data_IF_299035002717
#
_entry.id   IF_299035002717
#
_cell.length_a   1.000
_cell.length_b   1.000
_cell.length_c   1.000
_cell.angle_alpha   90.00
_cell.angle_beta   90.00
_cell.angle_gamma   90.00
#
_symmetry.space_group_name_H-M   'P 1'
#
loop_
_entity.id
_entity.type
_entity.pdbx_description
1 polymer ?
#
# COMPACT_ATOMS: atom_id res chain seq x y z
N UNK A 1 -8.00 12.48 21.48
CA UNK A 1 -9.03 12.92 21.54
C UNK A 1 -10.04 11.81 20.70
N UNK A 2 -10.63 10.67 21.33
CA UNK A 2 -11.62 10.08 20.70
C UNK A 2 -12.60 10.73 19.58
N UNK A 3 -12.63 10.05 18.74
CA UNK A 3 -13.68 10.63 17.86
C UNK A 3 -15.16 9.71 18.31
N UNK A 4 -16.32 10.67 18.68
CA UNK A 4 -17.56 10.19 19.26
C UNK A 4 -17.96 9.46 17.39
N UNK A 5 -17.46 8.42 17.41
CA UNK A 5 -18.74 7.56 16.72
C UNK A 5 -20.24 6.96 16.26
N UNK A 6 -21.13 7.17 15.21
CA UNK A 6 -22.14 6.94 15.81
C UNK A 6 -22.91 5.64 14.61
N UNK A 7 -23.37 5.38 14.79
CA UNK A 7 -23.76 3.99 13.29
C UNK A 7 -25.77 4.54 13.40
N UNK A 8 -26.02 4.30 12.37
CA UNK A 8 -27.89 4.40 12.47
C UNK A 8 -28.22 3.24 11.26
N UNK A 9 -29.20 2.35 11.78
CA UNK A 9 -29.97 1.89 10.74
C UNK A 9 -31.11 1.91 10.13
N UNK A 10 -31.00 2.37 8.62
CA UNK A 10 -32.19 2.93 7.98
C UNK A 10 -33.05 2.09 7.58
N UNK A 11 -34.51 2.00 7.26
CA UNK A 11 -35.29 0.91 7.30
C UNK A 11 -36.44 1.50 6.71
N UNK A 12 -37.15 1.46 5.61
CA UNK A 12 -38.44 1.80 5.09
C UNK A 12 -38.50 3.16 5.85
N UNK A 13 -37.92 4.44 6.56
CA UNK A 13 -38.68 5.42 6.72
C UNK A 13 -38.34 5.64 8.25
N UNK A 14 -37.53 4.42 8.96
CA UNK A 14 -37.41 4.26 10.11
C UNK A 14 -35.77 4.10 10.62
N UNK A 15 -35.20 5.21 11.29
CA UNK A 15 -33.81 5.28 11.54
C UNK A 15 -33.93 5.33 13.37
N UNK A 16 -32.45 4.40 13.10
CA UNK A 16 -32.06 3.44 14.54
C UNK A 16 -31.13 3.43 15.11
N UNK A 17 -30.76 3.96 16.26
CA UNK A 17 -28.99 4.18 16.70
C UNK A 17 -29.08 2.86 17.05
N UNK A 18 -27.85 2.27 16.19
CA UNK A 18 -27.24 1.20 16.37
C UNK A 18 -26.32 1.13 17.91
N UNK A 19 -26.37 0.31 18.73
CA UNK A 19 -25.93 0.36 20.27
C UNK A 19 -24.65 -0.03 20.06
N UNK A 20 -22.98 0.08 20.82
CA UNK A 20 -22.12 -0.15 20.40
C UNK A 20 -22.20 -1.68 21.83
N UNK A 21 -21.79 -2.51 21.53
CA UNK A 21 -21.61 -3.84 22.46
C UNK A 21 -20.71 -4.54 22.23
N UNK A 22 -19.90 -5.52 23.54
CA UNK A 22 -18.95 -5.90 23.82
C UNK A 22 -18.41 -7.14 23.38
N UNK A 23 -17.38 -7.11 22.27
CA UNK A 23 -16.98 -8.61 21.24
C UNK A 23 -16.75 -9.10 22.63
N UNK A 24 -17.75 -10.78 22.62
CA UNK A 24 -17.04 -12.11 23.24
C UNK A 24 -15.70 -12.31 23.71
N UNK A 25 -14.63 -12.41 22.64
CA UNK A 25 -13.56 -12.36 23.02
C UNK A 25 -12.68 -11.90 22.20
N UNK A 26 -10.91 -11.57 22.66
CA UNK A 26 -9.83 -11.62 21.82
C UNK A 26 -9.66 -12.73 20.38
N UNK A 27 -10.16 -14.17 20.53
CA UNK A 27 -10.08 -14.63 19.73
C UNK A 27 -11.45 -14.60 18.44
N UNK A 28 -12.54 -13.88 19.02
CA UNK A 28 -13.73 -13.94 17.65
C UNK A 28 -13.03 -12.75 17.55
N UNK A 29 -12.37 -11.94 17.60
CA UNK A 29 -11.59 -11.01 16.86
C UNK A 29 -10.29 -11.35 15.87
N UNK A 30 -9.37 -11.88 16.86
CA UNK A 30 -8.66 -12.60 15.74
C UNK A 30 -8.90 -13.33 14.65
N UNK A 31 -10.26 -13.63 14.94
CA UNK A 31 -10.91 -14.69 13.51
C UNK A 31 -11.36 -13.44 12.17
N UNK A 32 -11.89 -12.61 13.18
CA UNK A 32 -12.27 -12.25 12.21
C UNK A 32 -11.38 -11.16 11.44
N UNK A 33 -10.31 -11.12 12.00
CA UNK A 33 -9.02 -10.22 11.37
C UNK A 33 -8.57 -11.27 10.09
N UNK A 34 -7.92 -12.09 11.06
CA UNK A 34 -7.57 -13.80 9.79
C UNK A 34 -8.37 -13.59 8.59
N UNK A 35 -9.42 -13.84 8.75
CA UNK A 35 -10.76 -14.01 7.74
C UNK A 35 -10.43 -12.67 6.69
N UNK A 36 -10.08 -11.35 7.45
CA UNK A 36 -10.17 -10.12 6.48
C UNK A 36 -9.22 -9.74 6.96
N UNK A 37 -8.19 -9.31 6.77
CA UNK A 37 -6.81 -8.34 6.92
C UNK A 37 -6.89 -7.33 6.49
N UNK A 38 -7.81 -6.58 5.94
CA UNK A 38 -8.11 -5.58 4.90
C UNK A 38 -8.89 -4.65 6.21
N UNK A 39 -9.62 -5.44 7.03
CA UNK A 39 -10.07 -4.39 8.18
C UNK A 39 -8.77 -3.45 8.57
N UNK A 40 -7.82 -4.01 9.08
CA UNK A 40 -7.22 -3.81 10.03
C UNK A 40 -6.62 -1.97 8.73
N UNK A 41 -6.81 -1.60 7.80
CA UNK A 41 -6.66 -1.14 6.63
C UNK A 41 -5.61 -0.44 6.78
N UNK A 42 -4.38 -1.44 6.79
CA UNK A 42 -2.99 -1.10 6.51
C UNK A 42 -2.49 -1.56 4.96
N UNK A 43 -3.49 -1.59 3.94
CA UNK A 43 -3.36 -1.99 2.93
C UNK A 43 -3.93 -3.51 2.89
N UNK A 44 -3.36 -4.24 1.81
CA UNK A 44 -3.60 -6.28 1.47
C UNK A 44 -2.64 -6.40 2.04
N UNK A 45 -2.76 -7.58 3.43
CA UNK A 45 -1.28 -8.03 4.20
C UNK A 45 -1.79 -9.61 3.86
N UNK A 46 -0.78 -10.60 4.12
CA UNK A 46 -0.74 -11.99 3.81
C UNK A 46 -0.08 -11.78 5.39
N UNK A 47 -1.02 -12.79 5.90
CA UNK A 47 -1.13 -13.91 7.15
C UNK A 47 0.05 -14.02 7.60
N UNK A 48 1.15 -14.34 8.15
CA UNK A 48 2.52 -14.98 8.26
C UNK A 48 2.09 -16.31 9.22
N UNK A 49 1.25 -15.77 9.93
CA UNK A 49 0.49 -16.42 11.34
C UNK A 49 0.22 -16.10 12.52
N UNK A 50 -0.53 -17.48 12.97
CA UNK A 50 -1.32 -16.27 14.82
C UNK A 50 -1.10 -17.12 15.77
N UNK A 51 -0.70 -16.38 16.65
CA UNK A 51 -0.35 -16.89 18.04
C UNK A 51 1.15 -17.31 17.57
N UNK A 52 2.36 -16.42 17.35
CA UNK A 52 3.68 -16.82 17.04
C UNK A 52 4.12 -16.58 18.02
N UNK A 53 4.79 -18.01 18.26
CA UNK A 53 5.76 -17.38 19.49
C UNK A 53 7.06 -17.41 19.38
N UNK A 54 7.57 -15.92 19.89
CA UNK A 54 8.79 -15.36 19.75
C UNK A 54 9.81 -16.81 20.34
N UNK A 55 11.10 -15.96 20.30
CA UNK A 55 12.15 -16.87 20.67
C UNK A 55 12.60 -16.97 22.26
N UNK A 56 11.73 -15.47 22.95
CA UNK A 56 11.81 -15.51 24.30
C UNK A 56 10.11 -16.04 25.03
N UNK A 57 9.69 -16.37 23.95
CA UNK A 57 8.98 -17.50 24.99
C UNK A 57 7.26 -16.08 24.74
N UNK A 58 7.35 -15.46 24.41
CA UNK A 58 6.13 -14.34 24.22
C UNK A 58 5.71 -14.94 22.85
N UNK A 59 4.16 -14.48 23.01
CA UNK A 59 3.35 -14.20 21.59
C UNK A 59 2.56 -13.18 21.10
N UNK A 60 3.06 -13.37 20.10
CA UNK A 60 2.34 -12.40 19.17
C UNK A 60 0.69 -12.69 18.52
N UNK A 61 -0.19 -12.14 18.65
CA UNK A 61 -1.52 -12.25 18.32
C UNK A 61 -1.87 -12.54 16.87
N UNK A 62 -1.01 -11.75 16.19
CA UNK A 62 -1.07 -11.83 14.74
C UNK A 62 0.40 -11.80 14.16
N UNK A 63 0.92 -12.41 12.87
CA UNK A 63 1.87 -11.17 12.21
C UNK A 63 1.60 -11.52 10.56
N UNK A 64 1.67 -10.44 10.17
CA UNK A 64 1.38 -10.72 8.78
C UNK A 64 2.64 -9.95 8.19
N UNK A 65 2.35 -9.66 6.66
CA UNK A 65 3.38 -9.23 5.58
C UNK A 65 2.82 -8.45 4.59
N UNK A 66 3.19 -7.42 4.29
CA UNK A 66 2.64 -6.37 2.74
C UNK A 66 3.27 -6.76 1.82
N UNK A 67 2.81 -6.34 0.70
CA UNK A 67 3.00 -6.47 -0.48
C UNK A 67 4.96 -5.84 -1.07
N UNK A 68 5.10 -5.38 0.01
CA UNK A 68 6.89 -4.74 0.13
C UNK A 68 7.76 -5.55 0.79
N UNK A 69 6.87 -6.54 1.36
CA UNK A 69 8.08 -7.24 2.10
C UNK A 69 8.10 -6.88 3.84
N UNK A 70 7.53 -5.92 4.43
CA UNK A 70 7.45 -5.03 5.82
C UNK A 70 6.53 -6.07 6.28
N UNK A 71 6.82 -6.35 7.91
CA UNK A 71 6.31 -7.28 8.79
C UNK A 71 5.34 -6.32 9.63
N UNK A 72 4.45 -6.80 9.86
CA UNK A 72 2.95 -6.09 10.60
C UNK A 72 3.03 -7.12 11.44
N UNK A 73 2.75 -6.76 12.69
CA UNK A 73 3.11 -7.00 14.45
C UNK A 73 2.05 -6.65 15.02
N UNK A 74 0.68 -7.47 15.23
CA UNK A 74 -0.48 -6.86 15.39
C UNK A 74 -1.26 -7.53 16.96
N UNK A 75 -0.58 -6.51 17.62
CA UNK A 75 -1.67 -7.32 19.13
C UNK A 75 -3.09 -6.91 19.26
N UNK A 76 -3.66 -7.65 19.77
CA UNK A 76 -4.51 -7.25 20.13
C UNK A 76 -5.41 -6.86 21.44
N UNK A 77 -6.24 -5.92 21.70
CA UNK A 77 -6.93 -5.61 23.39
C UNK A 77 -7.67 -5.71 23.39
N UNK A 78 -9.10 -6.05 24.09
CA UNK A 78 -10.35 -6.03 24.40
C UNK A 78 -10.43 -5.54 25.18
N UNK A 79 -9.51 -4.93 26.24
CA UNK A 79 -9.97 -3.94 27.25
C UNK A 79 -8.86 -2.96 26.80
N UNK A 80 -9.11 -1.76 27.99
CA UNK A 80 -8.41 -0.24 27.41
C UNK A 80 -6.76 -0.74 28.23
N UNK A 81 -6.38 -0.26 26.99
CA UNK A 81 -4.68 -0.98 26.97
C UNK A 81 -4.01 0.12 27.71
N UNK A 82 -3.49 -0.78 29.09
CA UNK A 82 -2.35 -0.04 29.87
C UNK A 82 -0.93 -0.23 29.42
N UNK A 83 0.17 0.27 30.29
CA UNK A 83 0.99 0.81 29.54
C UNK A 83 1.86 -0.45 29.18
N UNK A 84 1.44 -1.73 29.68
CA UNK A 84 2.14 -2.70 29.25
C UNK A 84 1.69 -3.36 27.72
N UNK A 85 1.41 -2.92 26.90
CA UNK A 85 0.90 -2.53 25.67
C UNK A 85 1.67 -2.20 24.98
N UNK A 86 2.66 -0.99 25.41
CA UNK A 86 3.55 -0.29 24.65
C UNK A 86 4.87 -1.14 25.01
N UNK A 87 4.91 -1.13 26.15
CA UNK A 87 6.14 -1.83 26.53
C UNK A 87 6.40 -3.66 25.67
N UNK A 88 4.90 -4.15 25.82
CA UNK A 88 4.91 -5.79 25.01
C UNK A 88 5.16 -5.12 23.06
N UNK A 89 4.39 -4.26 22.85
CA UNK A 89 4.55 -3.77 21.72
C UNK A 89 6.23 -3.98 21.20
N UNK A 90 7.20 -3.00 21.90
CA UNK A 90 7.89 -2.97 22.05
C UNK A 90 9.34 -4.00 21.72
N UNK A 91 8.83 -4.75 22.68
CA UNK A 91 9.46 -6.18 22.76
C UNK A 91 9.15 -6.99 21.63
N UNK A 92 8.07 -7.26 20.96
CA UNK A 92 7.69 -7.61 19.88
C UNK A 92 8.51 -6.63 18.70
N UNK A 93 8.59 -5.45 18.73
CA UNK A 93 9.69 -4.88 17.50
C UNK A 93 10.85 -5.11 17.64
N UNK A 94 11.65 -5.17 18.90
CA UNK A 94 12.61 -5.72 19.15
C UNK A 94 13.21 -7.06 18.61
N UNK A 95 11.90 -8.42 18.57
CA UNK A 95 12.23 -9.98 18.20
C UNK A 95 11.86 -9.31 16.54
N UNK A 96 10.81 -8.92 16.08
CA UNK A 96 10.71 -9.18 14.48
C UNK A 96 11.92 -8.19 13.65
N UNK A 97 12.42 -7.35 14.02
CA UNK A 97 13.48 -6.33 13.17
C UNK A 97 14.39 -7.79 13.26
N UNK A 98 14.78 -9.13 13.74
CA UNK A 98 15.60 -9.78 13.76
C UNK A 98 15.55 -10.82 12.48
N UNK A 99 13.68 -10.94 12.40
CA UNK A 99 14.15 -12.17 11.74
C UNK A 99 13.97 -12.39 10.16
N UNK A 100 15.01 -13.16 9.90
CA UNK A 100 15.26 -13.06 8.21
C UNK A 100 14.41 -13.90 7.77
N UNK A 101 14.77 -14.05 6.46
CA UNK A 101 13.77 -14.10 5.10
C UNK A 101 13.11 -15.71 5.62
N UNK A 102 14.69 -16.44 5.84
CA UNK A 102 14.31 -18.03 6.01
C UNK A 102 13.58 -18.38 7.30
N UNK A 103 13.49 -17.27 8.38
CA UNK A 103 12.86 -17.30 9.43
C UNK A 103 11.27 -16.95 8.88
N UNK A 104 10.89 -16.52 8.67
CA UNK A 104 9.81 -16.13 7.97
C UNK A 104 8.81 -17.12 7.76
N UNK A 105 9.99 -18.01 6.20
CA UNK A 105 9.04 -19.00 5.63
C UNK A 105 8.94 -20.17 6.31
N UNK A 106 9.89 -20.63 7.56
CA UNK A 106 9.60 -21.52 8.44
C UNK A 106 8.45 -21.38 9.30
N UNK A 107 8.09 -19.78 9.49
CA UNK A 107 7.21 -19.61 10.38
C UNK A 107 5.62 -19.39 9.53
N UNK A 108 5.79 -19.00 8.28
CA UNK A 108 4.68 -19.38 7.34
C UNK A 108 4.42 -21.12 7.27
N UNK A 109 5.32 -21.74 7.08
CA UNK A 109 4.90 -23.20 6.87
C UNK A 109 4.77 -23.80 8.16
N UNK A 110 5.41 -23.30 9.37
CA UNK A 110 4.72 -24.02 11.00
C UNK A 110 3.21 -23.28 10.90
N UNK A 111 2.16 -22.43 10.41
CA UNK A 111 1.30 -21.40 10.49
C UNK A 111 0.25 -21.86 9.78
N UNK A 112 0.61 -22.36 8.62
CA UNK A 112 -0.10 -22.98 7.34
C UNK A 112 0.32 -24.22 6.98
N UNK A 113 0.31 -24.86 7.66
CA UNK A 113 0.45 -26.61 7.17
C UNK A 113 1.65 -27.11 6.44
N UNK A 114 2.88 -26.30 6.08
CA UNK A 114 3.39 -26.94 5.35
C UNK A 114 3.57 -25.88 4.01
N UNK A 115 2.51 -25.08 3.79
CA UNK A 115 2.58 -24.30 2.70
C UNK A 115 3.76 -23.43 2.27
N UNK A 116 4.35 -23.59 0.91
CA UNK A 116 5.48 -22.62 0.88
C UNK A 116 4.53 -21.40 1.04
N UNK A 117 5.63 -20.62 1.51
CA UNK A 117 5.43 -19.14 1.32
C UNK A 117 5.77 -18.45 0.22
N UNK A 118 6.48 -18.49 -0.59
CA UNK A 118 6.99 -17.80 -1.44
C UNK A 118 6.14 -17.72 -2.50
N UNK A 119 5.57 -19.40 -2.96
CA UNK A 119 4.01 -19.59 -3.71
C UNK A 119 2.36 -18.91 -3.05
N UNK A 120 2.35 -19.01 -1.53
CA UNK A 120 1.41 -17.61 -1.15
C UNK A 120 1.51 -16.58 -1.33
N UNK A 121 2.91 -15.95 -1.03
CA UNK A 121 3.08 -14.70 -1.49
C UNK A 121 2.58 -14.19 -2.79
N UNK A 122 3.55 -14.90 -3.70
CA UNK A 122 2.55 -14.78 -5.19
C UNK A 122 1.85 -14.86 -5.44
N UNK A 123 0.66 -15.49 -4.91
CA UNK A 123 -0.67 -16.10 -4.90
C UNK A 123 -1.55 -14.92 -4.50
N UNK A 124 -1.02 -14.50 -3.19
CA UNK A 124 -1.80 -13.32 -2.65
C UNK A 124 -1.83 -12.20 -3.19
N UNK A 125 -0.34 -11.56 -3.69
CA UNK A 125 0.15 -10.30 -4.40
C UNK A 125 0.18 -9.89 -5.52
N UNK A 126 -0.11 -11.59 -6.30
CA UNK A 126 0.13 -11.37 -8.00
C UNK A 126 1.68 -10.71 -8.15
N UNK A 127 2.82 -10.83 -7.72
CA UNK A 127 3.83 -10.76 -7.77
C UNK A 127 5.02 -11.13 -6.92
N UNK A 128 6.31 -11.29 -7.71
CA UNK A 128 7.46 -11.95 -7.38
C UNK A 128 7.28 -11.72 -5.80
N UNK A 129 8.11 -12.93 -4.93
CA UNK A 129 8.60 -12.06 -3.35
C UNK A 129 9.75 -11.20 -3.54
N UNK A 130 9.68 -9.80 -3.01
CA UNK A 130 10.96 -9.40 -2.73
C UNK A 130 12.58 -9.94 -2.72
N UNK A 131 13.55 -9.08 -3.11
CA UNK A 131 15.15 -9.85 -2.58
C UNK A 131 15.39 -9.33 -1.61
N UNK A 132 14.44 -8.10 -0.62
CA UNK A 132 14.96 -7.61 0.10
C UNK A 132 13.64 -7.87 1.31
N UNK A 133 13.27 -9.00 2.06
CA UNK A 133 11.99 -8.61 3.11
C UNK A 133 12.74 -8.36 4.42
N UNK A 134 11.56 -7.65 5.16
CA UNK A 134 11.81 -7.15 6.49
C UNK A 134 12.54 -6.34 6.51
N UNK A 135 12.88 -5.18 5.21
CA UNK A 135 13.58 -3.94 5.56
C UNK A 135 12.77 -2.88 6.66
N UNK A 136 11.81 -3.19 6.91
CA UNK A 136 10.94 -2.13 8.12
C UNK A 136 9.94 -3.04 8.62
N UNK A 137 9.11 -2.84 9.60
CA UNK A 137 8.35 -3.26 10.24
C UNK A 137 7.25 -2.24 11.08
N UNK A 138 6.46 -2.71 11.35
CA UNK A 138 4.78 -2.32 12.11
C UNK A 138 4.27 -2.83 12.93
N UNK A 139 4.22 -1.89 13.99
CA UNK A 139 3.53 -2.23 15.33
C UNK A 139 2.23 -1.69 15.32
N UNK A 140 1.42 -2.36 15.71
CA UNK A 140 -0.24 -2.20 15.34
C UNK A 140 -1.09 -2.77 16.28
N UNK A 141 -1.34 -1.94 17.25
CA UNK A 141 -2.38 -2.44 18.51
C UNK A 141 -3.64 -1.56 18.40
N UNK A 142 -4.28 -3.09 18.43
CA UNK A 142 -5.47 -2.78 18.09
C UNK A 142 -6.66 -3.09 19.74
N UNK A 143 -7.41 -1.73 19.75
CA UNK A 143 -8.04 -2.04 21.24
C UNK A 143 -9.43 -1.49 21.08
N UNK A 144 -10.38 -1.39 22.30
CA UNK A 144 -11.32 -0.50 22.39
C UNK A 144 -11.44 0.61 22.60
N UNK A 145 -10.30 0.75 23.34
CA UNK A 145 -9.76 2.26 23.65
C UNK A 145 -8.90 2.10 24.48
N UNK A 146 -8.02 3.53 24.80
CA UNK A 146 -6.67 3.71 25.43
C UNK A 146 -7.41 5.24 26.18
N UNK A 147 -6.33 5.04 27.34
CA UNK A 147 -6.13 5.71 28.65
C UNK A 147 -5.55 7.32 28.00
N UNK A 148 -5.63 8.02 28.58
CA UNK A 148 -4.75 9.68 27.64
C UNK A 148 -3.41 9.09 28.41
N UNK A 149 -2.67 8.66 29.45
CA UNK A 149 -1.28 8.15 29.68
C UNK A 149 -0.79 7.35 28.33
N UNK A 150 -1.37 6.49 28.34
CA UNK A 150 -1.12 5.23 26.99
C UNK A 150 -1.26 5.96 25.53
N UNK A 151 -1.92 6.84 25.22
CA UNK A 151 -1.86 7.88 23.63
C UNK A 151 -0.61 8.38 24.10
N UNK A 152 -0.41 9.12 25.13
CA UNK A 152 0.57 10.47 24.89
C UNK A 152 2.20 9.42 25.10
N UNK A 153 2.32 8.47 25.60
CA UNK A 153 3.79 7.46 25.23
C UNK A 153 3.57 7.23 23.56
N UNK A 154 2.70 6.67 23.02
CA UNK A 154 2.32 6.21 21.85
C UNK A 154 2.83 7.45 20.66
N UNK A 155 2.35 8.33 21.14
CA UNK A 155 2.94 9.79 20.41
C UNK A 155 3.94 9.96 21.00
N UNK A 156 4.66 10.40 22.43
CA UNK A 156 5.86 10.26 22.44
C UNK A 156 7.07 9.37 21.41
N UNK A 157 6.70 8.03 21.30
CA UNK A 157 7.52 7.02 20.88
C UNK A 157 7.41 7.12 19.05
N UNK A 158 6.40 8.08 18.84
CA UNK A 158 6.36 7.88 17.43
C UNK A 158 6.76 9.22 16.73
N UNK A 159 7.40 9.84 17.40
CA UNK A 159 7.83 11.30 17.81
C UNK A 159 9.28 10.90 17.29
N UNK A 160 10.09 10.20 18.02
CA UNK A 160 11.19 9.55 17.58
C UNK A 160 11.11 8.21 16.78
N UNK A 161 10.44 7.78 15.65
CA UNK A 161 10.31 6.94 14.66
C UNK A 161 9.73 5.97 15.12
N UNK A 162 9.73 5.43 16.13
CA UNK A 162 9.20 3.98 16.38
C UNK A 162 7.62 3.79 15.33
N UNK A 163 7.51 2.65 14.76
CA UNK A 163 6.60 2.25 13.17
C UNK A 163 5.58 1.63 14.44
N UNK A 164 4.72 2.46 15.48
CA UNK A 164 3.79 2.10 16.61
C UNK A 164 2.70 2.61 16.15
N UNK A 165 1.33 2.25 16.02
CA UNK A 165 0.15 2.40 15.54
C UNK A 165 -0.98 2.10 16.69
N UNK A 166 -2.13 2.76 16.65
CA UNK A 166 -2.96 2.00 17.54
C UNK A 166 -4.08 2.29 16.70
N UNK A 167 -4.84 1.22 16.64
CA UNK A 167 -6.20 1.17 15.38
C UNK A 167 -7.10 0.41 16.35
N UNK A 168 -8.59 1.54 16.69
CA UNK A 168 -9.35 1.41 17.50
C UNK A 168 -10.92 1.20 16.77
N UNK A 169 -10.74 -0.22 17.41
CA UNK A 169 -12.32 -1.04 16.84
C UNK A 169 -13.36 -0.43 17.77
N UNK A 170 -14.59 -0.58 16.97
CA UNK A 170 -15.87 -0.54 18.19
C UNK A 170 -17.02 -1.68 17.65
N UNK A 171 -17.26 -2.49 18.58
CA UNK A 171 -18.02 -3.18 18.09
C UNK A 171 -19.57 -3.03 18.09
N UNK A 172 -20.62 -3.17 17.47
CA UNK A 172 -21.68 -2.88 17.57
C UNK A 172 -22.73 -3.99 16.87
N UNK A 173 -23.66 -4.47 17.53
CA UNK A 173 -24.77 -5.22 17.06
C UNK A 173 -26.22 -4.41 17.13
N UNK A 174 -27.15 -5.17 16.23
CA UNK A 174 -28.76 -4.92 15.55
C UNK A 174 -29.22 -6.09 15.46
N UNK A 175 -30.12 -6.59 16.12
CA UNK A 175 -31.04 -7.69 15.61
C UNK A 175 -30.31 -8.88 15.58
N UNK A 176 -30.00 -9.60 14.54
CA UNK A 176 -28.82 -10.51 14.26
C UNK A 176 -27.71 -10.30 13.47
N UNK A 177 -26.92 -8.96 13.51
CA UNK A 177 -26.15 -8.70 12.60
C UNK A 177 -25.47 -8.16 13.13
N UNK A 178 -24.39 -8.33 12.75
CA UNK A 178 -22.68 -7.83 14.05
C UNK A 178 -21.97 -6.65 13.20
N UNK A 179 -21.13 -5.62 13.57
CA UNK A 179 -20.66 -4.89 12.97
C UNK A 179 -19.50 -4.52 13.77
N UNK A 180 -18.37 -4.17 12.64
CA UNK A 180 -17.26 -3.92 13.31
C UNK A 180 -16.78 -2.46 12.83
N UNK A 181 -16.96 -1.53 13.52
CA UNK A 181 -16.51 0.12 13.00
C UNK A 181 -15.23 0.40 12.98
N UNK A 182 -13.99 0.68 12.56
CA UNK A 182 -12.62 1.20 12.98
C UNK A 182 -12.63 2.44 12.94
N UNK A 183 -10.93 3.44 13.33
CA UNK A 183 -10.81 4.54 13.79
C UNK A 183 -9.03 4.26 13.58
N UNK A 184 -7.91 5.15 13.66
CA UNK A 184 -6.90 5.32 13.65
C UNK A 184 -6.81 6.44 14.46
N UNK A 185 -5.76 6.00 15.74
CA UNK A 185 -5.58 7.16 16.75
C UNK A 185 -5.15 8.65 15.95
N UNK A 186 -3.70 8.08 15.17
CA UNK A 186 -3.19 8.91 13.48
C UNK A 186 -3.13 7.90 12.64
N UNK A 187 -3.14 8.63 11.58
CA UNK A 187 -3.39 8.03 10.29
C UNK A 187 -2.16 7.39 9.55
N UNK A 188 -2.02 6.24 9.62
CA UNK A 188 -0.36 5.85 9.67
C UNK A 188 -0.41 6.32 7.94
N UNK A 189 -0.65 6.33 6.97
CA UNK A 189 -0.36 6.89 5.80
C UNK A 189 -0.05 8.53 5.50
N UNK A 190 -0.69 8.81 6.51
CA UNK A 190 -0.02 10.39 6.28
C UNK A 190 0.75 10.62 7.43
N UNK A 191 1.65 10.37 8.07
CA UNK A 191 2.36 10.42 8.85
C UNK A 191 4.01 9.98 8.59
N UNK A 192 5.07 10.62 8.09
CA UNK A 192 6.26 10.19 7.63
C UNK A 192 6.99 9.57 9.28
N UNK A 193 7.19 8.39 8.76
CA UNK A 193 7.75 7.86 10.14
C UNK A 193 9.20 8.47 10.39
N UNK A 194 9.38 8.91 11.23
CA UNK A 194 10.46 9.31 11.86
C UNK A 194 11.58 8.11 11.85
N UNK A 195 12.64 8.40 12.46
CA UNK A 195 13.92 7.47 11.88
C UNK A 195 14.32 6.59 13.19
N UNK A 196 14.38 5.51 13.45
CA UNK A 196 14.83 4.16 14.39
C UNK A 196 16.06 3.27 13.87
N UNK A 197 17.05 3.34 13.96
CA UNK A 197 17.92 2.50 13.20
C UNK A 197 17.74 1.13 13.01
N UNK A 198 18.60 0.09 12.32
CA UNK A 198 18.95 -1.03 12.31
C UNK A 198 19.08 -2.07 10.93
N UNK A 199 17.85 -1.95 10.24
CA UNK A 199 18.05 -2.71 8.68
C UNK A 199 18.52 -1.70 7.85
N UNK A 200 18.68 -2.18 6.27
CA UNK A 200 18.70 -1.64 5.49
C UNK A 200 17.70 -0.54 5.00
N UNK A 201 17.14 0.02 6.10
CA UNK A 201 15.98 0.66 5.72
C UNK A 201 15.99 1.49 4.42
N UNK A 202 14.18 1.10 3.73
CA UNK A 202 14.32 1.72 2.89
C UNK A 202 14.00 3.15 3.36
N UNK A 203 14.42 4.30 2.62
CA UNK A 203 14.28 5.76 2.76
C UNK A 203 12.87 6.01 2.68
N UNK A 204 12.23 7.08 3.90
CA UNK A 204 10.97 7.67 4.05
C UNK A 204 10.33 8.27 2.23
N UNK A 205 9.41 7.76 1.96
CA UNK A 205 8.69 8.22 0.92
C UNK A 205 8.19 9.60 0.98
N UNK A 206 8.10 10.75 0.30
CA UNK A 206 7.61 12.15 0.46
C UNK A 206 6.47 12.33 0.12
N UNK A 207 5.38 10.90 -0.05
CA UNK A 207 3.96 11.73 -0.14
C UNK A 207 3.53 11.88 -1.65
N UNK A 208 4.38 12.12 -2.31
CA UNK A 208 4.32 12.82 -3.76
C UNK A 208 4.93 12.15 -5.20
N UNK A 209 6.25 11.34 -5.26
CA UNK A 209 6.96 10.84 -5.88
C UNK A 209 6.65 9.20 -5.93
N UNK A 210 5.80 8.90 -7.02
CA UNK A 210 5.44 7.38 -7.84
C UNK A 210 6.78 7.19 -8.83
N UNK A 211 7.33 5.96 -9.07
CA UNK A 211 8.15 4.82 -10.06
C UNK A 211 6.90 4.77 -11.09
N UNK A 212 7.15 4.87 -11.95
CA UNK A 212 6.13 4.14 -12.89
C UNK A 212 6.36 3.42 -14.22
N UNK A 213 6.63 1.66 -14.55
CA UNK A 213 7.22 1.42 -15.48
C UNK A 213 6.41 1.22 -16.38
N UNK A 214 7.19 1.37 -17.58
CA UNK A 214 6.15 1.99 -18.87
C UNK A 214 6.72 0.49 -20.10
N UNK A 215 5.73 -0.55 -19.81
CA UNK A 215 5.95 -1.66 -20.19
C UNK A 215 5.71 -2.16 -21.42
N UNK A 216 6.75 -1.40 -22.61
CA UNK A 216 5.97 -0.98 -24.21
C UNK A 216 5.87 -2.35 -24.76
N UNK A 217 4.86 -2.53 -25.81
CA UNK A 217 4.22 -3.75 -25.98
C UNK A 217 3.42 -3.09 -27.69
N UNK A 218 2.29 -3.94 -27.88
CA UNK A 218 1.27 -3.90 -29.08
C UNK A 218 0.43 -2.95 -28.64
N UNK A 219 0.00 -3.22 -27.07
CA UNK A 219 -1.04 -2.15 -26.44
C UNK A 219 -0.40 -0.69 -25.94
N UNK A 220 1.21 -0.55 -25.76
CA UNK A 220 1.63 0.66 -25.10
C UNK A 220 2.46 0.64 -25.82
N UNK A 221 2.90 2.12 -26.23
CA UNK A 221 4.67 2.93 -26.26
C UNK A 221 4.60 4.06 -25.97
N UNK A 222 5.51 4.16 -25.82
CA UNK A 222 6.13 5.62 -24.68
C UNK A 222 6.04 6.93 -25.44
N UNK A 223 6.01 6.36 -27.10
CA UNK A 223 5.85 7.98 -27.63
C UNK A 223 4.25 8.31 -27.64
N UNK A 224 3.11 7.38 -27.91
CA UNK A 224 1.65 7.61 -27.37
C UNK A 224 1.90 8.30 -26.09
N UNK A 225 2.11 7.65 -25.09
CA UNK A 225 1.65 8.46 -23.37
C UNK A 225 2.47 9.86 -23.45
N UNK A 226 4.10 9.65 -24.11
CA UNK A 226 4.54 11.30 -24.33
C UNK A 226 3.93 12.24 -24.84
N UNK A 227 3.06 11.97 -26.19
CA UNK A 227 2.64 13.03 -26.93
C UNK A 227 1.01 12.93 -26.57
N UNK A 228 0.00 12.45 -25.70
CA UNK A 228 -1.35 12.45 -25.22
C UNK A 228 -1.49 12.62 -24.24
N UNK A 229 0.16 12.44 -23.60
CA UNK A 229 -0.04 12.68 -21.68
C UNK A 229 -1.04 11.73 -21.02
N UNK A 230 -0.25 10.70 -20.64
CA UNK A 230 -0.61 9.52 -19.66
C UNK A 230 0.21 8.65 -19.62
N UNK A 231 0.19 7.56 -18.69
CA UNK A 231 0.79 6.19 -18.57
C UNK A 231 -0.07 5.52 -17.99
N UNK A 232 -0.34 4.13 -18.85
CA UNK A 232 -0.78 3.32 -18.76
C UNK A 232 -0.95 2.00 -18.24
N UNK A 233 -1.40 1.10 -18.05
CA UNK A 233 -1.19 -0.42 -17.72
C UNK A 233 -2.48 -1.32 -17.68
N UNK A 234 -2.83 -2.70 -17.94
CA UNK A 234 -4.36 -3.15 -18.82
C UNK A 234 -3.72 -4.51 -18.48
N UNK A 235 -4.87 -5.48 -18.97
CA UNK A 235 -4.62 -7.01 -19.13
C UNK A 235 -4.37 -7.88 -18.00
N UNK A 236 -4.70 -7.52 -16.53
CA UNK A 236 -5.19 -8.31 -15.46
C UNK A 236 -5.55 -6.89 -14.27
N UNK A 237 -6.30 -7.80 -13.36
CA UNK A 237 -6.75 -7.05 -12.64
C UNK A 237 -5.52 -6.37 -11.34
N UNK A 238 -4.47 -6.77 -11.55
CA UNK A 238 -3.15 -6.14 -10.76
C UNK A 238 -2.63 -4.64 -10.90
N UNK A 239 -2.96 -4.70 -12.53
CA UNK A 239 -2.33 -3.21 -13.37
C UNK A 239 -3.47 -2.78 -12.94
N UNK A 240 -4.51 -3.13 -12.99
CA UNK A 240 -5.46 -1.79 -13.25
C UNK A 240 -5.70 -1.42 -11.46
N UNK A 241 -5.57 -2.30 -10.50
CA UNK A 241 -5.35 -1.79 -9.10
C UNK A 241 -4.01 -0.95 -8.83
N UNK A 242 -2.72 -1.14 -9.75
CA UNK A 242 -2.04 -0.63 -9.52
C UNK A 242 -1.56 1.29 -10.33
N UNK A 243 -2.59 1.16 -11.33
CA UNK A 243 -3.12 2.59 -11.67
C UNK A 243 -3.90 3.09 -10.96
N UNK A 244 -4.93 3.03 -10.33
CA UNK A 244 -5.76 3.28 -8.94
C UNK A 244 -4.69 3.86 -7.56
N UNK A 245 -3.59 3.61 -7.45
CA UNK A 245 -2.95 4.47 -6.88
C UNK A 245 -2.01 5.52 -7.12
N UNK A 246 -2.65 6.26 -8.50
CA UNK A 246 -1.88 7.55 -9.01
C UNK A 246 -3.08 8.52 -8.91
N UNK A 247 -3.14 9.11 -7.71
CA UNK A 247 -4.53 10.32 -7.13
C UNK A 247 -3.89 11.56 -8.06
N UNK A 248 -4.56 12.11 -8.35
CA UNK A 248 -4.02 13.89 -8.89
C UNK A 248 -3.40 14.31 -7.63
N UNK A 249 -2.17 15.30 -8.13
CA UNK A 249 -1.01 15.82 -7.27
C UNK A 249 -0.01 15.27 -7.03
N UNK A 250 0.06 13.79 -7.61
CA UNK A 250 1.14 12.48 -7.57
C UNK A 250 2.15 12.92 -8.45
N UNK A 251 3.13 13.13 -8.25
CA UNK A 251 4.58 13.34 -9.38
C UNK A 251 4.99 11.95 -9.79
N UNK A 252 5.03 11.68 -10.90
CA UNK A 252 5.44 10.14 -11.83
C UNK A 252 6.15 10.44 -12.63
N UNK A 253 7.44 9.50 -12.11
CA UNK A 253 8.82 9.03 -12.85
C UNK A 253 8.48 8.12 -13.70
N UNK A 254 8.11 8.26 -14.91
CA UNK A 254 8.19 6.88 -16.11
C UNK A 254 9.65 6.32 -16.44
N UNK A 255 9.64 5.02 -16.28
CA UNK A 255 10.67 4.48 -16.58
C UNK A 255 10.63 3.34 -17.65
N UNK A 256 11.23 3.10 -18.67
CA UNK A 256 11.27 2.16 -19.47
C UNK A 256 12.15 0.85 -19.23
N UNK A 257 11.47 -0.25 -18.64
CA UNK A 257 12.15 -1.05 -18.11
C UNK A 257 13.81 -1.35 -19.38
N UNK A 258 14.56 -1.80 -17.83
CA UNK A 258 16.03 -2.29 -19.00
C UNK A 258 16.55 -0.97 -19.66
N UNK A 259 16.05 0.38 -19.85
CA UNK A 259 16.54 1.53 -20.77
C UNK A 259 16.82 2.61 -19.54
N UNK A 260 15.61 3.07 -18.87
CA UNK A 260 16.19 3.95 -18.00
C UNK A 260 14.28 4.71 -17.80
N UNK A 261 14.57 6.23 -16.94
CA UNK A 261 14.27 6.61 -16.96
C UNK A 261 13.72 8.02 -17.90
N UNK A 262 12.76 8.26 -18.36
CA UNK A 262 12.20 8.87 -19.86
C UNK A 262 11.24 9.87 -19.21
N UNK A 263 11.01 10.30 -18.26
CA UNK A 263 9.85 11.27 -18.18
C UNK A 263 9.71 12.00 -16.29
N UNK A 264 8.99 12.82 -16.23
CA UNK A 264 8.53 13.30 -14.98
C UNK A 264 7.02 14.14 -14.87
N UNK A 265 6.78 14.18 -14.78
CA UNK A 265 4.83 14.49 -15.05
C UNK A 265 4.28 14.37 -13.79
N UNK A 266 2.66 15.51 -13.87
CA UNK A 266 1.96 15.53 -12.74
C UNK A 266 0.52 14.63 -12.96
N UNK A 267 0.31 14.07 -11.90
CA UNK A 267 -1.01 13.59 -12.53
C UNK A 267 -2.08 14.47 -12.19
N UNK A 268 -2.76 14.59 -13.31
CA UNK A 268 -4.29 15.23 -13.52
C UNK A 268 -5.71 14.23 -13.33
N UNK A 269 -5.54 13.23 -13.31
CA UNK A 269 -6.96 12.83 -12.80
C UNK A 269 -6.78 10.99 -13.03
N UNK A 270 -7.31 10.94 -11.99
CA UNK A 270 -7.59 8.87 -11.51
C UNK A 270 -7.19 8.35 -12.92
N UNK A 271 -6.81 6.97 -13.37
CA UNK A 271 -7.42 5.97 -14.03
C UNK A 271 -8.70 5.77 -14.40
N UNK A 272 -8.51 5.56 -15.94
CA UNK A 272 -9.74 5.53 -16.15
C UNK A 272 -9.79 4.18 -17.47
N UNK A 273 -10.81 3.08 -17.57
CA UNK A 273 -10.46 2.50 -18.99
C UNK A 273 -10.49 3.40 -20.34
N UNK A 274 -9.41 2.73 -21.13
CA UNK A 274 -9.15 3.31 -23.32
C UNK A 274 -10.31 3.84 -23.30
N UNK A 275 -11.33 3.11 -23.12
CA UNK A 275 -12.78 3.48 -23.80
C UNK A 275 -13.08 5.29 -23.16
N UNK A 276 -12.74 5.44 -22.26
CA UNK A 276 -13.63 6.84 -21.45
C UNK A 276 -12.30 7.39 -21.60
N UNK A 277 -11.05 7.62 -21.82
CA UNK A 277 -9.62 8.66 -21.86
C UNK A 277 -9.75 9.21 -23.01
N UNK A 278 -10.04 10.24 -23.14
CA UNK A 278 -10.15 11.58 -24.09
C UNK A 278 -8.82 12.02 -24.34
N UNK A 279 -8.46 12.78 -25.25
CA UNK A 279 -7.15 13.51 -25.90
C UNK A 279 -7.33 14.87 -26.84
N UNK A 280 -6.53 15.38 -27.16
CA UNK A 280 -6.64 16.39 -27.54
C UNK A 280 -5.79 16.28 -29.15
N UNK A 281 -6.27 16.71 -30.02
CA UNK A 281 -5.34 16.28 -31.72
C UNK A 281 -5.55 17.11 -32.27
N UNK A 282 -5.05 18.46 -32.60
CA UNK A 282 -5.52 19.61 -33.59
C UNK A 282 -5.95 20.38 -32.99
N UNK A 283 -6.43 20.51 -31.82
CA UNK A 283 -7.23 21.79 -30.70
C UNK A 283 -8.75 20.91 -31.05
N UNK A 284 -8.89 19.57 -31.34
CA UNK A 284 -10.53 18.66 -31.24
C UNK A 284 -10.06 17.87 -29.74
N UNK A 285 -11.15 17.71 -28.87
CA UNK A 285 -11.39 16.52 -28.18
C UNK A 285 -11.90 15.37 -28.96
N UNK A 286 -10.76 14.33 -28.35
CA UNK A 286 -11.87 12.89 -29.23
C UNK A 286 -10.90 11.72 -28.23
N UNK A 287 -11.74 10.59 -28.35
CA UNK A 287 -11.43 9.58 -28.02
C UNK A 287 -9.61 9.04 -28.27
N UNK A 288 -9.03 8.45 -27.08
CA UNK A 288 -7.70 8.15 -27.27
C UNK A 288 -7.16 6.82 -28.54
N UNK A 289 -8.45 6.16 -28.66
CA UNK A 289 -8.58 5.00 -29.72
C UNK A 289 -9.26 5.52 -30.99
N UNK A 290 -9.18 6.83 -31.25
CA UNK A 290 -9.54 7.02 -32.65
C UNK A 290 -8.19 8.18 -32.66
N UNK A 291 -7.05 8.37 -32.00
CA UNK A 291 -5.75 8.65 -32.47
C UNK A 291 -5.07 8.27 -32.91
N UNK A 292 -4.28 8.89 -33.66
CA UNK A 292 -3.19 8.29 -34.18
C UNK A 292 -2.22 8.01 -33.16
N UNK A 293 -2.18 6.27 -33.12
CA UNK A 293 -1.33 5.58 -32.16
C UNK A 293 -0.59 5.05 -32.50
N UNK A 294 1.05 4.92 -31.88
CA UNK A 294 1.70 3.42 -32.61
C UNK A 294 1.79 2.17 -31.66
N UNK A 295 0.80 2.08 -31.19
CA UNK A 295 0.22 0.82 -30.54
C UNK A 295 -0.72 0.60 -31.28
N UNK A 296 -0.58 -0.70 -31.97
CA UNK A 296 -1.40 -1.44 -33.17
C UNK A 296 -2.71 -1.81 -31.81
N UNK A 297 -3.05 -2.21 -31.13
CA UNK A 297 -3.42 -3.05 -30.06
C UNK A 297 -4.26 -2.69 -28.98
N UNK A 298 -3.85 -1.16 -28.49
CA UNK A 298 -4.38 -0.57 -27.44
C UNK A 298 -5.71 -0.88 -26.85
N UNK A 299 -6.62 -1.19 -28.19
CA UNK A 299 -8.02 -1.23 -27.54
C UNK A 299 -8.45 -2.95 -28.12
N UNK A 300 -7.75 -3.65 -27.57
CA UNK A 300 -7.80 -5.23 -27.66
C UNK A 300 -8.53 -5.37 -25.84
N UNK A 301 -9.49 -5.95 -25.46
CA UNK A 301 -10.17 -6.14 -25.10
C UNK A 301 -10.90 -4.82 -24.26
N UNK A 302 -10.91 -3.91 -24.94
CA UNK A 302 -11.84 -2.42 -24.51
C UNK A 302 -12.79 -2.76 -23.79
N UNK A 303 -13.74 -3.59 -23.63
CA UNK A 303 -14.97 -3.49 -23.22
C UNK A 303 -14.97 -4.58 -22.11
N UNK A 304 -13.93 -5.16 -21.90
CA UNK A 304 -13.77 -6.06 -20.39
C UNK A 304 -13.21 -5.85 -19.20
N UNK A 305 -13.79 -5.33 -18.22
CA UNK A 305 -13.10 -4.40 -17.14
C UNK A 305 -12.21 -5.06 -16.36
N UNK A 306 -11.68 -5.92 -16.41
CA UNK A 306 -10.33 -7.01 -15.96
C UNK A 306 -9.25 -6.85 -16.87
N UNK A 307 -9.55 -6.99 -18.23
CA UNK A 307 -8.34 -6.77 -19.33
C UNK A 307 -8.29 -5.13 -19.82
N UNK A 308 -8.94 -4.67 -19.87
CA UNK A 308 -9.27 -3.21 -20.55
C UNK A 308 -7.72 -2.47 -19.97
N UNK A 309 -7.38 -1.89 -20.78
CA UNK A 309 -6.13 -1.09 -20.70
C UNK A 309 -6.42 0.19 -19.86
N UNK A 310 -6.10 0.43 -18.45
CA UNK A 310 -6.33 1.78 -18.03
C UNK A 310 -5.35 3.10 -17.72
N UNK A 311 -5.75 4.38 -18.09
CA UNK A 311 -4.95 5.44 -18.73
C UNK A 311 -5.14 6.54 -17.10
N UNK A 312 -4.13 6.82 -17.14
CA UNK A 312 -3.80 8.10 -15.83
C UNK A 312 -3.42 9.37 -16.48
N UNK A 313 -4.33 10.32 -16.89
CA UNK A 313 -3.95 11.48 -17.52
C UNK A 313 -2.84 12.08 -16.50
N UNK A 314 -1.62 12.19 -17.89
CA UNK A 314 -0.22 12.89 -16.93
C UNK A 314 0.24 14.83 -17.26
N UNK A 315 0.51 15.47 -17.28
CA UNK A 315 1.16 16.75 -16.99
C UNK A 315 2.00 16.34 -17.07
N UNK A 316 2.95 15.95 -18.56
CA UNK A 316 4.43 15.79 -18.34
C UNK A 316 4.72 17.36 -17.80
N UNK A 317 5.95 17.66 -17.08
CA UNK A 317 7.23 18.50 -16.97
C UNK A 317 8.33 18.65 -17.50
N UNK A 318 8.65 17.32 -17.98
CA UNK A 318 9.78 16.45 -18.89
C UNK A 318 9.74 15.52 -19.45
N UNK A 319 9.91 15.44 -20.87
CA UNK A 319 10.17 13.90 -21.11
C UNK A 319 11.00 13.83 -22.46
N UNK A 320 11.31 12.66 -22.33
CA UNK A 320 12.89 12.70 -23.36
C UNK A 320 12.86 11.21 -24.52
N UNK A 321 13.07 11.42 -25.36
CA UNK A 321 13.47 9.62 -26.89
C UNK A 321 13.81 8.95 -25.62
N UNK A 322 13.75 7.64 -25.90
CA UNK A 322 14.25 6.46 -25.16
C UNK A 322 15.97 6.58 -25.40
N UNK A 323 16.15 6.91 -26.68
CA UNK A 323 17.63 7.15 -26.49
C UNK A 323 18.49 8.60 -25.74
N UNK A 324 18.07 8.85 -24.86
CA UNK A 324 17.88 9.92 -23.88
C UNK A 324 17.56 9.57 -22.59
N UNK A 325 17.29 8.41 -22.17
CA UNK A 325 16.83 7.71 -20.95
C UNK A 325 18.05 7.66 -19.91
N UNK A 326 17.26 8.70 -19.17
CA UNK A 326 18.29 8.71 -17.51
C UNK A 326 18.33 7.35 -16.88
N UNK A 327 20.08 6.99 -16.66
CA UNK A 327 19.94 6.00 -15.94
C UNK A 327 21.72 5.96 -15.61
N UNK A 328 21.98 5.46 -14.18
CA UNK A 328 23.02 5.81 -13.22
C UNK A 328 23.02 4.09 -12.90
N UNK A 329 24.03 3.67 -12.70
CA UNK A 329 24.17 2.25 -12.08
C UNK A 329 23.69 2.67 -10.04
N UNK A 330 22.70 1.91 -9.90
CA UNK A 330 22.86 2.26 -8.33
C UNK A 330 21.11 2.86 -8.33
N UNK A 331 20.96 3.43 -9.50
CA UNK A 331 19.14 4.48 -9.58
C UNK A 331 17.75 2.69 -9.51
N UNK A 332 16.85 3.17 -8.60
CA UNK A 332 16.06 2.22 -8.49
C UNK A 332 15.15 1.85 -9.53
N UNK A 333 14.93 1.02 -10.12
CA UNK A 333 13.68 -0.24 -10.64
C UNK A 333 12.94 -0.93 -10.16
N UNK A 334 11.65 -1.62 -10.48
CA UNK A 334 11.16 -2.26 -9.90
C UNK A 334 9.83 -3.05 -10.99
N UNK A 335 9.80 -4.44 -10.68
CA UNK A 335 9.57 -5.05 -11.92
C UNK A 335 7.85 -4.59 -11.68
N UNK A 336 7.11 -3.77 -10.73
CA UNK A 336 5.84 -3.28 -10.57
C UNK A 336 5.39 -2.53 -11.10
N UNK A 337 4.17 -2.28 -11.64
CA UNK A 337 4.07 -1.01 -12.72
C UNK A 337 3.88 0.41 -12.07
N UNK A 338 3.40 0.51 -10.77
CA UNK A 338 3.40 1.08 -10.07
C UNK A 338 4.12 1.21 -8.52
N UNK A 339 4.86 1.56 -8.04
CA UNK A 339 5.75 2.17 -6.50
C UNK A 339 6.06 3.14 -6.18
N UNK A 340 6.00 3.41 -5.12
CA UNK A 340 6.32 4.99 -4.19
C UNK A 340 8.01 5.30 -4.46
N UNK A 341 8.10 6.21 -5.12
CA UNK A 341 9.52 6.20 -5.37
C UNK A 341 10.24 6.69 -4.45
N UNK A 342 11.29 6.06 -3.42
CA UNK A 342 11.45 6.36 -2.08
C UNK A 342 13.17 6.82 -1.96
N UNK A 343 13.80 6.63 -3.05
CA UNK A 343 15.81 6.24 -3.05
C UNK A 343 16.22 7.27 -3.31
N UNK A 344 16.84 8.22 -2.17
CA UNK A 344 17.44 9.53 -2.53
C UNK A 344 18.45 9.39 -3.56
N UNK A 345 19.19 8.64 -3.30
CA UNK A 345 19.85 8.51 -4.42
C UNK A 345 19.19 8.85 -6.06
N UNK A 346 18.29 8.11 -6.29
CA UNK A 346 17.69 8.35 -7.37
C UNK A 346 16.60 9.68 -7.72
N UNK A 347 15.97 10.17 -6.60
CA UNK A 347 15.00 10.91 -7.14
C UNK A 347 16.09 12.06 -7.28
N UNK A 348 17.17 12.09 -5.87
CA UNK A 348 18.82 13.56 -6.71
C UNK A 348 19.18 13.59 -7.95
N UNK A 349 19.16 12.01 -8.77
CA UNK A 349 19.72 11.96 -10.01
C UNK A 349 18.94 12.32 -11.14
N UNK A 350 17.54 12.15 -10.90
CA UNK A 350 16.63 12.06 -11.63
C UNK A 350 15.95 13.96 -11.25
N UNK A 351 15.92 14.69 -10.74
CA UNK A 351 15.99 15.92 -9.98
C UNK A 351 16.88 16.66 -11.23
N UNK A 352 18.03 16.30 -11.13
CA UNK A 352 18.90 16.79 -11.47
C UNK A 352 19.65 16.90 -12.89
N UNK A 353 18.93 15.47 -13.77
CA UNK A 353 18.62 15.06 -14.93
C UNK A 353 17.68 15.83 -15.87
N UNK A 354 16.53 16.18 -14.86
CA UNK A 354 15.02 16.66 -15.02
C UNK A 354 14.82 17.81 -14.95
N UNK A 355 15.83 18.66 -14.14
CA UNK A 355 15.80 19.89 -13.75
C UNK A 355 14.21 20.48 -13.00
N UNK A 356 13.89 19.38 -11.92
CA UNK A 356 12.74 19.35 -11.36
C UNK A 356 13.44 19.42 -10.11
N UNK A 357 12.58 20.76 -8.68
CA UNK A 357 13.07 20.77 -7.91
C UNK A 357 12.38 19.73 -6.86
N UNK A 358 12.77 19.26 -5.78
CA UNK A 358 12.49 18.70 -4.39
C UNK A 358 11.08 18.45 -4.19
#
# INVERSE_FOLDING_TARGET
MHVKFGLWRLDGGDVRPVAPSVIGSEDRLEDILESRSDILGSGNLLLIGRQVVTDYGKRVDLLAMDGQGDLHVIELKKDKTPRDVVAQALEYGFWVQSLSYEAIRDLHAKHHQGQDFDSAFTDHFETDVPETLNSGHHLVIVATGMDTSTAQIVEYVRGYGVPINVLFFQYLTDDNREYLARSWLSNPDLEPASSGAGGKKQPAWNGIDFYVAIGESRHRNWEDMRRYGFVSAGHGDKYRKAMMNLSPGARVWAAIPSTGYVGVGEVESTAVPVTEFEVQVNGQTMPILRAPLRATDMEEDADDPALSEYLVRVRWIDTRPREEAVWVKGMYANQNVVTKLRQPFTLQRLSEAFDVDD
#
